data_IF_241783836705
#
_entry.id   IF_241783836705
#
_cell.length_a   1.000
_cell.length_b   1.000
_cell.length_c   1.000
_cell.angle_alpha   90.00
_cell.angle_beta   90.00
_cell.angle_gamma   90.00
#
_symmetry.space_group_name_H-M   'P 1'
#
loop_
_entity.id
_entity.type
_entity.pdbx_description
1 polymer ?
#
# COMPACT_ATOMS: atom_id res chain seq x y z
N UNK A 1 -13.65 3.85 -3.16
CA UNK A 1 -14.84 2.56 -2.50
C UNK A 1 -15.57 3.37 -2.03
N UNK A 2 -16.59 2.87 -2.41
CA UNK A 2 -18.31 3.49 -1.60
C UNK A 2 -18.17 3.31 -0.29
N UNK A 3 -18.51 4.62 0.38
CA UNK A 3 -18.49 4.40 1.82
C UNK A 3 -19.68 3.12 2.55
N UNK A 4 -20.68 2.90 1.68
CA UNK A 4 -20.78 1.63 2.34
C UNK A 4 -20.65 0.35 2.00
N UNK A 5 -19.88 0.08 0.84
CA UNK A 5 -18.96 -0.81 0.59
C UNK A 5 -18.09 -0.88 1.68
N UNK A 6 -16.97 -0.06 2.29
CA UNK A 6 -15.81 -0.17 2.99
C UNK A 6 -16.41 -0.44 4.29
N UNK A 7 -17.71 0.27 5.15
CA UNK A 7 -18.52 -0.08 6.48
C UNK A 7 -18.73 -1.86 6.45
N UNK A 8 -18.96 -2.63 5.45
CA UNK A 8 -19.48 -3.99 5.57
C UNK A 8 -18.02 -4.41 5.19
N UNK A 9 -16.97 -4.35 4.90
CA UNK A 9 -15.64 -4.80 5.01
C UNK A 9 -15.09 -4.70 6.56
N UNK A 10 -15.41 -3.53 7.12
CA UNK A 10 -15.18 -3.64 8.64
C UNK A 10 -16.01 -4.37 9.70
N UNK A 11 -17.02 -4.10 9.25
CA UNK A 11 -18.16 -4.89 9.81
C UNK A 11 -17.53 -6.60 10.01
N UNK A 12 -17.71 -7.14 9.17
CA UNK A 12 -16.85 -8.48 8.37
C UNK A 12 -15.66 -8.72 8.93
N UNK A 13 -14.62 -8.01 9.29
CA UNK A 13 -13.39 -8.14 9.44
C UNK A 13 -13.35 -7.60 11.26
N UNK A 14 -14.41 -6.83 11.77
CA UNK A 14 -14.86 -6.92 13.04
C UNK A 14 -15.53 -8.51 13.66
N UNK A 15 -15.79 -9.97 12.68
CA UNK A 15 -16.54 -10.37 13.41
C UNK A 15 -15.43 -11.49 13.10
N UNK A 16 -14.50 -11.59 12.15
CA UNK A 16 -13.28 -12.56 12.22
C UNK A 16 -12.51 -12.82 13.42
N UNK A 17 -11.90 -11.06 13.63
CA UNK A 17 -10.90 -10.50 14.70
C UNK A 17 -11.40 -10.63 16.06
N UNK A 18 -12.63 -10.39 15.65
CA UNK A 18 -13.28 -10.25 17.53
C UNK A 18 -12.73 -8.73 17.99
N UNK A 19 -12.47 -8.02 17.10
CA UNK A 19 -11.72 -6.70 17.61
C UNK A 19 -10.39 -7.08 17.91
N UNK A 20 -9.45 -8.20 17.76
CA UNK A 20 -8.11 -8.10 17.90
C UNK A 20 -7.16 -8.32 16.88
N UNK A 21 -6.33 -7.88 16.95
CA UNK A 21 -5.65 -8.57 15.76
C UNK A 21 -4.03 -7.90 15.90
N UNK A 22 -2.88 -9.15 16.26
CA UNK A 22 -1.89 -9.31 16.10
C UNK A 22 -1.01 -8.43 15.11
N UNK A 23 -1.08 -8.94 13.65
CA UNK A 23 -0.26 -8.77 12.96
C UNK A 23 -0.85 -7.80 11.88
N UNK A 24 -0.48 -6.66 11.22
CA UNK A 24 -1.31 -5.91 10.23
C UNK A 24 -0.33 -5.55 9.13
N UNK A 25 -0.33 -5.96 7.75
CA UNK A 25 0.55 -5.10 6.58
C UNK A 25 -0.73 -3.97 5.89
N UNK A 26 0.06 -3.22 5.78
CA UNK A 26 -0.63 -1.95 5.59
C UNK A 26 0.31 -1.71 4.06
N UNK A 27 0.13 -2.23 2.33
CA UNK A 27 0.90 -1.90 1.52
C UNK A 27 0.26 -1.11 0.35
N UNK A 28 0.83 0.37 0.16
CA UNK A 28 0.75 1.39 -0.27
C UNK A 28 -0.78 2.29 1.02
N UNK A 29 0.20 2.58 1.69
CA UNK A 29 -0.64 3.18 3.13
C UNK A 29 -1.06 4.59 2.60
N UNK A 30 -0.33 5.31 1.73
CA UNK A 30 -0.53 6.86 1.17
C UNK A 30 -0.12 7.83 2.51
N UNK A 31 -1.61 8.33 3.04
CA UNK A 31 -1.61 9.07 4.12
C UNK A 31 -1.63 8.53 5.61
N UNK A 32 -2.09 7.35 5.25
CA UNK A 32 -2.40 6.72 6.43
C UNK A 32 -3.99 6.43 6.72
N UNK A 33 -4.65 6.67 5.85
CA UNK A 33 -6.45 6.10 5.95
C UNK A 33 -6.84 5.28 6.31
N UNK A 34 -6.16 4.05 5.75
CA UNK A 34 -6.36 2.95 6.00
C UNK A 34 -5.85 2.75 7.37
N UNK A 35 -5.01 2.52 7.33
CA UNK A 35 -4.41 2.13 9.05
C UNK A 35 -4.73 3.06 10.20
N UNK A 36 -5.21 4.47 9.70
CA UNK A 36 -6.08 5.02 10.70
C UNK A 36 -7.71 4.45 11.04
N UNK A 37 -7.81 3.59 9.92
CA UNK A 37 -9.33 3.13 10.36
C UNK A 37 -9.24 1.97 10.88
N UNK A 38 -8.65 1.17 11.05
CA UNK A 38 -7.80 -0.20 11.27
C UNK A 38 -7.50 0.31 12.92
N UNK A 39 -7.05 0.93 12.78
CA UNK A 39 -6.15 1.20 14.46
C UNK A 39 -7.62 2.09 15.73
N UNK A 40 -8.66 2.74 14.68
CA UNK A 40 -9.31 3.38 15.58
C UNK A 40 -10.53 2.09 15.52
N UNK A 41 -10.58 1.08 15.14
CA UNK A 41 -11.88 -0.35 15.36
C UNK A 41 -10.82 -1.19 15.93
N UNK A 42 -10.02 -1.51 15.87
CA UNK A 42 -9.46 -2.50 16.37
C UNK A 42 -8.01 -2.49 17.22
N UNK A 43 -7.62 -3.49 18.10
CA UNK A 43 -7.04 -3.43 19.23
C UNK A 43 -5.83 -3.88 18.21
N UNK A 44 -4.50 -3.40 18.07
CA UNK A 44 -3.75 -4.12 16.63
C UNK A 44 -2.11 -4.10 17.47
N UNK A 45 -1.63 -5.25 17.75
CA UNK A 45 -0.33 -4.84 18.65
C UNK A 45 0.97 -4.38 17.79
N UNK A 46 0.61 -4.90 16.63
CA UNK A 46 1.41 -4.42 15.71
C UNK A 46 1.10 -3.91 14.13
N UNK A 47 1.22 -3.01 13.82
CA UNK A 47 1.37 -2.61 12.38
C UNK A 47 2.58 -2.33 11.62
N UNK A 48 2.97 -2.74 10.24
CA UNK A 48 4.33 -2.45 8.89
C UNK A 48 3.32 -1.70 7.95
N UNK A 49 3.48 -0.71 7.61
CA UNK A 49 3.19 -0.07 6.52
C UNK A 49 3.89 0.76 5.93
N UNK A 50 3.96 0.65 4.46
CA UNK A 50 4.26 0.52 3.55
C UNK A 50 4.15 1.65 2.61
N UNK A 51 4.98 3.15 2.10
CA UNK A 51 4.27 4.06 1.55
C UNK A 51 5.75 4.88 0.99
N UNK A 52 5.81 4.30 -0.64
CA UNK A 52 7.44 4.80 -0.98
C UNK A 52 7.61 6.41 -1.53
N UNK A 53 6.62 6.92 -1.43
CA UNK A 53 6.37 8.21 -1.90
C UNK A 53 6.74 9.39 -0.50
N UNK A 54 7.43 9.84 -0.60
CA UNK A 54 8.20 10.53 0.59
C UNK A 54 7.12 11.60 1.41
N UNK A 55 6.29 12.76 0.35
CA UNK A 55 5.02 13.54 0.77
C UNK A 55 4.20 12.44 1.20
N UNK A 56 3.68 11.63 1.07
CA UNK A 56 2.69 10.73 1.55
C UNK A 56 3.32 10.28 2.59
N UNK A 57 3.95 9.26 2.62
CA UNK A 57 4.70 8.65 3.98
C UNK A 57 4.92 9.91 5.21
N UNK A 58 5.74 10.76 4.92
CA UNK A 58 5.61 11.95 5.88
C UNK A 58 4.23 12.54 6.21
N UNK A 59 3.04 12.79 5.61
CA UNK A 59 2.20 12.70 5.79
C UNK A 59 1.07 11.35 6.78
N UNK A 60 1.24 10.49 6.96
CA UNK A 60 1.38 9.03 7.18
C UNK A 60 1.57 9.22 8.57
N UNK A 61 3.00 9.21 8.11
CA UNK A 61 3.63 9.56 9.80
C UNK A 61 2.79 10.30 10.86
N UNK A 62 2.69 11.39 9.90
CA UNK A 62 2.35 12.11 11.71
C UNK A 62 1.06 12.33 12.00
N UNK A 63 0.06 11.37 10.61
CA UNK A 63 -1.25 11.25 11.22
C UNK A 63 -1.39 9.76 12.17
N UNK A 64 -0.65 9.25 12.46
CA UNK A 64 0.09 8.21 13.44
C UNK A 64 0.62 8.16 14.98
N UNK A 65 1.36 9.44 14.58
CA UNK A 65 1.91 9.55 15.85
C UNK A 65 0.95 9.09 17.44
N UNK A 66 -0.15 9.76 16.93
CA UNK A 66 -1.28 9.83 18.53
C UNK A 66 -1.56 8.33 18.72
N UNK A 67 -0.88 7.54 17.95
CA UNK A 67 -1.53 5.71 18.40
C UNK A 67 0.49 4.99 18.47
N UNK A 68 0.69 5.58 18.80
CA UNK A 68 2.70 4.96 19.25
C UNK A 68 2.37 4.65 20.44
N UNK A 69 1.81 4.78 21.26
CA UNK A 69 1.60 4.64 22.41
C UNK A 69 0.68 3.66 22.94
N UNK A 70 -0.12 2.82 21.58
CA UNK A 70 -1.05 2.02 21.42
C UNK A 70 -0.77 0.78 20.86
N UNK A 71 0.01 0.70 19.78
CA UNK A 71 0.29 -0.07 18.51
C UNK A 71 1.85 0.08 18.26
N UNK A 72 2.63 -1.00 18.68
CA UNK A 72 3.44 -0.83 17.03
C UNK A 72 3.46 -0.54 16.36
N UNK A 73 4.21 0.74 15.73
CA UNK A 73 4.06 0.95 14.25
C UNK A 73 5.19 1.43 13.83
N UNK A 74 5.04 0.45 12.57
CA UNK A 74 6.62 0.08 11.70
C UNK A 74 6.48 0.86 10.49
N UNK A 75 6.59 2.29 9.98
CA UNK A 75 6.98 2.66 9.09
C UNK A 75 8.20 2.35 8.06
N UNK A 76 7.68 2.59 6.53
CA UNK A 76 8.76 2.30 5.68
C UNK A 76 8.56 3.03 4.49
N UNK A 77 9.29 3.70 4.22
CA UNK A 77 9.72 4.75 2.80
C UNK A 77 10.41 4.04 1.64
N UNK A 78 9.76 3.28 1.61
CA UNK A 78 9.96 2.16 0.01
C UNK A 78 8.30 1.41 -0.14
N UNK A 79 8.56 0.96 -1.63
CA UNK A 79 7.63 -0.03 -1.67
C UNK A 79 8.16 -1.38 -1.40
N UNK A 80 7.20 -2.69 -1.80
CA UNK A 80 7.58 -4.04 -1.57
C UNK A 80 7.11 -4.28 -3.10
N UNK A 81 7.77 -5.49 -3.79
CA UNK A 81 7.95 -6.10 -4.68
C UNK A 81 8.50 -7.36 -5.11
N UNK A 82 8.59 -7.83 -6.37
CA UNK A 82 9.29 -8.77 -7.17
C UNK A 82 11.23 -8.30 -7.20
N UNK A 83 11.48 -7.39 -7.26
CA UNK A 83 12.90 -7.19 -7.01
C UNK A 83 13.27 -5.85 -6.37
N UNK A 84 14.45 -5.74 -5.71
CA UNK A 84 15.08 -4.38 -5.19
C UNK A 84 15.87 -3.72 -5.98
N UNK A 85 14.92 -2.53 -6.26
CA UNK A 85 15.56 -1.25 -7.73
C UNK A 85 15.00 -0.22 -6.85
N UNK A 86 15.75 0.77 -7.25
CA UNK A 86 14.86 1.79 -7.64
C UNK A 86 14.29 2.67 -9.24
N UNK A 87 13.30 3.08 -8.51
CA UNK A 87 12.99 3.62 -10.15
C UNK A 87 11.86 5.48 -10.02
N UNK A 88 11.98 5.48 -10.76
CA UNK A 88 11.14 7.22 -11.07
C UNK A 88 9.60 6.91 -11.63
N UNK A 89 9.27 7.47 -10.75
CA UNK A 89 7.63 7.44 -10.75
C UNK A 89 6.89 9.09 -10.88
N UNK A 90 6.22 9.15 -11.84
CA UNK A 90 5.54 10.55 -12.64
C UNK A 90 4.32 10.54 -10.95
N UNK A 91 5.19 11.77 -10.37
CA UNK A 91 3.53 12.65 -9.46
C UNK A 91 2.70 13.59 -9.85
N UNK A 92 1.41 13.75 -10.01
CA UNK A 92 0.42 14.02 -10.23
C UNK A 92 -0.06 14.78 -9.16
N UNK A 93 -0.56 15.99 -9.26
CA UNK A 93 -0.73 17.43 -8.54
C UNK A 93 -1.54 16.87 -7.04
N UNK A 94 -2.67 15.90 -7.37
CA UNK A 94 -3.49 15.40 -6.99
C UNK A 94 -2.73 14.13 -6.49
N UNK A 95 -2.12 14.09 -5.06
CA UNK A 95 -1.46 13.02 -4.44
C UNK A 95 -1.97 11.51 -4.12
N UNK A 96 -3.14 11.30 -4.71
CA UNK A 96 -4.14 9.91 -5.02
C UNK A 96 -3.97 8.85 -5.60
N UNK A 97 -2.93 9.37 -7.02
CA UNK A 97 -2.76 8.41 -8.00
C UNK A 97 -0.75 8.32 -8.53
N UNK A 98 -0.17 7.96 -7.70
CA UNK A 98 0.97 7.76 -8.23
C UNK A 98 1.36 6.43 -8.55
N UNK A 99 1.27 6.29 -10.03
CA UNK A 99 1.61 4.61 -10.37
C UNK A 99 3.14 4.43 -10.53
N UNK A 100 3.18 3.18 -10.00
CA UNK A 100 4.83 2.57 -10.01
C UNK A 100 4.92 2.31 -11.23
N UNK A 101 3.97 1.76 -12.42
CA UNK A 101 3.82 1.06 -13.85
C UNK A 101 4.29 1.87 -14.62
N UNK A 102 5.53 1.70 -14.62
CA UNK A 102 6.08 1.55 -16.42
C UNK A 102 5.16 0.75 -17.75
N UNK A 103 4.42 1.02 -17.66
CA UNK A 103 3.34 0.41 -18.50
C UNK A 103 3.50 -0.90 -19.77
N UNK A 104 3.59 -2.13 -19.50
CA UNK A 104 3.77 -3.06 -20.46
C UNK A 104 2.67 -2.83 -21.62
N UNK A 105 2.95 -1.74 -22.67
CA UNK A 105 2.05 -1.05 -23.93
C UNK A 105 1.60 -2.11 -24.37
N UNK A 106 2.15 -3.43 -24.92
CA UNK A 106 1.82 -4.72 -25.60
C UNK A 106 -0.03 -5.31 -25.21
N UNK A 107 -0.41 -5.29 -23.84
CA UNK A 107 -1.63 -5.93 -23.30
C UNK A 107 -2.88 -5.73 -23.63
N UNK A 108 -3.76 -6.19 -24.25
CA UNK A 108 -4.95 -6.08 -24.73
C UNK A 108 -5.87 -5.52 -23.79
N UNK A 109 -5.28 -5.57 -22.43
CA UNK A 109 -6.12 -4.67 -21.31
C UNK A 109 -5.63 -3.56 -21.31
N UNK A 110 -4.36 -3.76 -21.38
CA UNK A 110 -3.72 -1.82 -21.77
C UNK A 110 -4.12 -1.17 -22.49
N UNK A 111 -4.18 -1.83 -23.51
CA UNK A 111 -4.75 -0.70 -24.66
C UNK A 111 -6.48 0.17 -24.56
N UNK A 112 -6.98 -1.10 -23.88
CA UNK A 112 -8.80 -0.66 -23.21
C UNK A 112 -8.59 0.82 -22.04
N UNK A 113 -7.38 0.38 -21.09
CA UNK A 113 -7.05 1.19 -19.53
C UNK A 113 -6.81 2.13 -19.98
N UNK A 114 -5.28 2.38 -21.12
CA UNK A 114 -5.13 3.43 -21.86
C UNK A 114 -6.09 4.41 -22.30
N UNK A 115 -7.32 3.83 -23.55
CA UNK A 115 -7.93 5.00 -23.85
C UNK A 115 -8.87 5.58 -22.33
N UNK A 116 -9.39 4.89 -21.74
CA UNK A 116 -10.11 5.48 -20.29
C UNK A 116 -9.07 6.35 -19.87
N UNK A 117 -7.68 5.70 -19.45
CA UNK A 117 -6.66 7.06 -18.75
C UNK A 117 -6.24 8.76 -19.66
N UNK A 118 -6.36 7.73 -20.62
CA UNK A 118 -6.14 8.71 -21.56
C UNK A 118 -7.06 10.28 -21.98
N UNK A 119 -8.32 9.88 -21.38
CA UNK A 119 -9.30 10.71 -21.53
C UNK A 119 -9.22 11.32 -20.46
N UNK A 120 -9.05 10.66 -19.40
CA UNK A 120 -8.73 11.37 -17.96
C UNK A 120 -7.80 12.22 -17.63
N UNK A 121 -6.58 11.92 -18.12
CA UNK A 121 -5.23 12.21 -18.20
C UNK A 121 -4.79 13.86 -18.86
N UNK A 122 -5.86 13.63 -19.58
CA UNK A 122 -5.38 14.57 -20.87
C UNK A 122 -5.53 16.25 -19.94
N UNK A 123 -5.67 16.42 -19.30
CA UNK A 123 -5.20 17.67 -18.52
C UNK A 123 -4.59 17.79 -17.15
N UNK A 124 -4.05 16.75 -16.74
CA UNK A 124 -3.23 16.33 -15.17
C UNK A 124 -1.67 16.96 -15.75
N UNK A 125 -1.45 18.25 -15.69
CA UNK A 125 -0.19 18.60 -15.82
C UNK A 125 1.10 17.53 -14.94
N UNK A 126 1.75 16.58 -15.19
CA UNK A 126 2.88 16.07 -14.45
C UNK A 126 4.25 17.28 -13.70
N UNK A 127 3.98 17.25 -12.53
CA UNK A 127 4.74 18.39 -11.89
C UNK A 127 5.98 18.02 -11.80
N UNK A 128 6.33 17.06 -11.34
CA UNK A 128 7.86 16.48 -11.11
C UNK A 128 7.88 14.98 -10.94
N UNK A 129 9.16 14.69 -11.65
CA UNK A 129 9.61 12.69 -11.54
C UNK A 129 10.23 12.86 -9.67
N UNK A 130 9.51 11.79 -9.07
CA UNK A 130 10.36 11.25 -7.17
C UNK A 130 11.15 10.02 -8.09
N UNK A 131 12.28 10.15 -7.25
CA UNK A 131 12.86 8.20 -7.37
C UNK A 131 12.35 7.44 -6.04
N UNK A 132 11.96 6.79 -6.17
CA UNK A 132 11.48 5.81 -5.16
C UNK A 132 12.31 4.51 -4.97
N UNK A 133 12.51 3.77 -3.86
CA UNK A 133 12.88 2.17 -3.86
C UNK A 133 11.70 1.67 -3.47
N UNK A 134 12.01 -0.17 -4.08
CA UNK A 134 11.20 -0.85 -4.28
C UNK A 134 12.19 -1.94 -3.18
N UNK A 135 12.04 -2.42 -2.36
CA UNK A 135 12.53 -4.15 -2.11
C UNK A 135 11.67 -4.84 -2.41
N UNK A 136 12.85 -6.18 -2.62
CA UNK A 136 12.04 -7.41 -2.92
C UNK A 136 10.96 -8.06 -1.77
N UNK A 137 10.33 -7.82 -1.67
CA UNK A 137 8.98 -8.46 -0.59
C UNK A 137 9.86 -9.31 -0.10
N UNK A 138 9.86 -11.21 -0.77
CA UNK A 138 10.70 -12.12 0.02
C UNK A 138 11.91 -11.37 1.38
N UNK A 139 13.13 -10.98 0.63
CA UNK A 139 13.69 -10.53 1.34
C UNK A 139 13.38 -9.92 2.37
N UNK A 140 12.29 -9.02 2.27
CA UNK A 140 11.88 -8.56 3.50
C UNK A 140 11.44 -9.06 4.79
N UNK A 141 10.44 -10.09 4.25
CA UNK A 141 10.06 -11.22 5.18
C UNK A 141 11.04 -11.94 5.65
N UNK A 142 11.97 -12.14 4.98
CA UNK A 142 13.43 -13.01 5.73
C UNK A 142 14.15 -12.27 6.95
N UNK A 143 13.81 -11.18 6.74
CA UNK A 143 14.82 -10.03 7.75
C UNK A 143 13.69 -9.77 9.20
N UNK A 144 12.56 -10.14 8.52
CA UNK A 144 11.54 -9.78 10.02
C UNK A 144 11.14 -11.05 10.50
N UNK A 145 11.63 -12.16 9.94
CA UNK A 145 11.49 -13.61 10.61
C UNK A 145 9.70 -13.75 11.19
N UNK A 146 8.87 -13.36 10.50
CA UNK A 146 6.79 -13.41 10.88
C UNK A 146 7.10 -14.65 10.49
N UNK A 147 6.00 -14.72 12.16
CA UNK A 147 5.42 -16.25 12.10
C UNK A 147 3.92 -16.06 11.63
N UNK A 148 3.61 -15.02 11.71
CA UNK A 148 2.08 -14.98 11.01
C UNK A 148 1.71 -13.58 10.75
N UNK A 149 0.68 -13.17 9.54
CA UNK A 149 0.30 -12.31 9.43
C UNK A 149 -1.24 -12.27 9.77
N UNK A 150 -1.93 -11.37 10.04
CA UNK A 150 -3.50 -11.82 10.55
C UNK A 150 -4.49 -10.63 9.44
N UNK A 151 -3.54 -9.91 9.28
CA UNK A 151 -4.31 -8.63 7.84
C UNK A 151 -3.61 -8.30 6.67
N UNK A 152 -3.53 -8.73 5.78
CA UNK A 152 -3.19 -7.66 5.02
C UNK A 152 -3.50 -7.03 3.39
N UNK A 153 -3.69 -5.84 3.64
CA UNK A 153 -3.71 -5.17 2.67
C UNK A 153 -2.81 -4.55 1.98
N UNK A 154 -2.77 -4.70 0.02
CA UNK A 154 -2.32 -4.13 -0.44
C UNK A 154 -3.53 -3.12 -1.67
N UNK A 155 -2.89 -2.29 -1.41
CA UNK A 155 -3.08 -1.42 -2.57
C UNK A 155 -2.06 -0.66 -3.28
N UNK A 156 -1.94 -0.99 -4.46
CA UNK A 156 -0.42 -0.80 -4.58
C UNK A 156 -0.49 -0.01 -6.41
N UNK A 157 -1.49 -0.04 -6.58
CA UNK A 157 -2.49 0.72 -8.07
C UNK A 157 -1.79 0.10 -9.42
N UNK A 158 -2.07 -1.46 -9.15
CA UNK A 158 -1.92 -2.37 -10.27
C UNK A 158 -0.50 -2.95 -9.75
N UNK A 159 0.02 -2.89 -8.64
CA UNK A 159 1.48 -3.41 -8.62
C UNK A 159 1.13 -5.39 -7.49
N UNK A 160 0.53 -5.49 -7.22
CA UNK A 160 -0.51 -6.21 -6.13
C UNK A 160 -0.15 -7.43 -6.37
N UNK A 161 -0.65 -7.91 -8.08
CA UNK A 161 0.80 -9.24 -8.81
C UNK A 161 2.09 -9.62 -8.03
N UNK A 162 2.50 -8.64 -8.62
CA UNK A 162 4.03 -9.02 -8.30
C UNK A 162 4.55 -8.96 -7.02
N UNK A 163 3.84 -8.24 -5.56
CA UNK A 163 3.96 -8.17 -4.52
C UNK A 163 3.49 -9.80 -4.04
N UNK A 164 2.62 -10.38 -4.59
CA UNK A 164 2.32 -11.77 -3.56
C UNK A 164 2.35 -12.53 -4.53
N UNK A 165 2.94 -12.37 -6.02
CA UNK A 165 3.91 -13.59 -6.56
C UNK A 165 4.91 -13.86 -5.91
N UNK A 166 6.25 -12.78 -5.86
CA UNK A 166 6.85 -13.23 -4.71
C UNK A 166 6.71 -13.77 -3.37
N UNK A 167 5.29 -13.07 -2.87
CA UNK A 167 5.40 -13.83 -1.09
C UNK A 167 4.62 -15.60 -1.41
N UNK A 168 4.59 -15.72 -2.83
CA UNK A 168 3.72 -17.40 -2.99
C UNK A 168 4.68 -18.29 -2.88
N UNK A 169 6.05 -17.51 -3.04
CA UNK A 169 6.93 -18.50 -3.02
C UNK A 169 7.79 -18.87 -1.25
N UNK A 170 6.88 -17.98 -0.56
CA UNK A 170 7.27 -18.02 0.97
C UNK A 170 6.89 -18.20 2.36
N UNK A 171 5.18 -18.39 1.37
CA UNK A 171 4.14 -19.14 2.40
C UNK A 171 4.01 -20.55 1.78
N UNK A 172 4.29 -21.42 1.25
CA UNK A 172 4.16 -22.53 1.02
C UNK A 172 4.37 -23.20 2.36
#
# INVERSE_FOLDING_TARGET
VDMKHKINIYKNLQKIFNKEINTVFDIGGHKGETSLDLLKRFKIKKIFIFEPVLESFKKMSNNLIKYQDKCEINEFNFALGEETKEILINKTIESSSSTINQINTQSNYYKRKNKILKFFFKNKNFQSKEKIKIKKTSDFFDEYSFLSIDLMKIDTEGYEYFILNDLDEKIK
#
